data_IF_237459374811
#
_entry.id   IF_237459374811
#
_cell.length_a   1.000
_cell.length_b   1.000
_cell.length_c   1.000
_cell.angle_alpha   90.00
_cell.angle_beta   90.00
_cell.angle_gamma   90.00
#
_symmetry.space_group_name_H-M   'P 1'
#
loop_
_entity.id
_entity.type
_entity.pdbx_description
1 polymer ?
#
# COMPACT_ATOMS: atom_id res chain seq x y z
N UNK A 1 -15.16 -56.27 -15.84
CA UNK A 1 -15.35 -55.98 -17.10
C UNK A 1 -14.91 -54.07 -16.82
N UNK A 2 -13.44 -53.94 -16.83
CA UNK A 2 -13.03 -52.63 -16.78
C UNK A 2 -13.61 -51.46 -18.30
N UNK A 3 -13.85 -50.70 -17.94
CA UNK A 3 -13.42 -49.73 -18.90
C UNK A 3 -13.18 -48.24 -17.79
N UNK A 4 -11.62 -48.20 -18.28
CA UNK A 4 -10.94 -46.75 -18.04
C UNK A 4 -11.41 -45.24 -17.44
N UNK A 5 -11.08 -45.17 -16.29
CA UNK A 5 -11.20 -43.42 -16.10
C UNK A 5 -9.95 -43.03 -17.16
N UNK A 6 -10.01 -42.13 -17.83
CA UNK A 6 -9.63 -41.67 -18.64
C UNK A 6 -9.48 -40.11 -18.31
N UNK A 7 -7.84 -40.08 -18.31
CA UNK A 7 -7.22 -39.21 -17.73
C UNK A 7 -7.51 -37.54 -18.79
N UNK A 8 -8.49 -36.57 -17.94
CA UNK A 8 -8.63 -34.93 -18.91
C UNK A 8 -7.59 -34.36 -17.92
N UNK A 9 -6.68 -34.21 -18.90
CA UNK A 9 -5.53 -33.08 -18.79
C UNK A 9 -6.51 -31.82 -18.03
N UNK A 10 -6.15 -31.22 -17.37
CA UNK A 10 -6.66 -29.65 -16.56
C UNK A 10 -5.65 -28.92 -17.64
N UNK A 11 -5.97 -28.53 -19.03
CA UNK A 11 -5.40 -27.09 -19.50
C UNK A 11 -5.91 -26.07 -18.85
N UNK A 12 -5.17 -25.26 -18.13
CA UNK A 12 -5.25 -23.95 -17.04
C UNK A 12 -5.62 -23.40 -18.39
N UNK A 13 -6.79 -22.61 -18.44
CA UNK A 13 -6.79 -21.67 -19.82
C UNK A 13 -6.67 -20.30 -19.19
N UNK A 14 -6.78 -19.81 -19.83
CA UNK A 14 -6.11 -18.61 -19.12
C UNK A 14 -7.04 -17.40 -18.85
N UNK A 15 -7.15 -17.07 -17.21
CA UNK A 15 -8.25 -16.75 -16.89
C UNK A 15 -8.32 -15.30 -17.01
N UNK A 16 -9.85 -15.12 -17.79
CA UNK A 16 -9.76 -13.79 -18.39
C UNK A 16 -10.62 -12.96 -17.01
N UNK A 17 -9.59 -11.87 -16.95
CA UNK A 17 -9.73 -10.97 -15.84
C UNK A 17 -10.69 -10.04 -16.34
N UNK A 18 -11.80 -9.64 -15.91
CA UNK A 18 -12.91 -8.55 -16.11
C UNK A 18 -12.78 -7.39 -14.99
N UNK A 19 -12.72 -6.04 -15.38
CA UNK A 19 -12.38 -5.16 -14.39
C UNK A 19 -14.07 -5.05 -13.99
N UNK A 20 -14.12 -5.12 -12.59
CA UNK A 20 -15.28 -4.56 -12.30
C UNK A 20 -15.78 -2.77 -12.00
N UNK A 21 -14.82 -2.16 -11.48
CA UNK A 21 -15.51 -1.04 -11.59
C UNK A 21 -13.75 -0.19 -11.56
N UNK A 22 -13.41 1.13 -11.79
CA UNK A 22 -12.56 2.06 -12.07
C UNK A 22 -12.91 3.07 -10.59
N UNK A 23 -11.64 3.19 -9.84
CA UNK A 23 -11.69 4.26 -8.74
C UNK A 23 -10.68 5.11 -9.00
N UNK A 24 -10.76 6.45 -9.17
CA UNK A 24 -10.31 7.73 -9.55
C UNK A 24 -9.42 7.92 -8.33
N UNK A 25 -9.53 8.02 -7.26
CA UNK A 25 -8.77 8.35 -6.13
C UNK A 25 -8.83 7.61 -4.97
N UNK A 26 -7.94 6.35 -4.21
CA UNK A 26 -8.26 6.03 -2.74
C UNK A 26 -7.29 6.97 -2.31
N UNK A 27 -7.74 7.26 -0.89
CA UNK A 27 -7.10 7.62 0.03
C UNK A 27 -7.32 6.94 1.34
N UNK A 28 -5.95 6.76 2.02
CA UNK A 28 -5.78 6.06 3.60
C UNK A 28 -5.03 7.24 4.15
N UNK A 29 -6.08 7.36 5.50
CA UNK A 29 -5.41 7.95 6.90
C UNK A 29 -5.28 6.84 7.83
N UNK A 30 -4.27 7.50 9.31
CA UNK A 30 -4.18 7.32 10.09
C UNK A 30 -4.51 8.06 11.17
N UNK A 31 -5.07 7.42 12.58
CA UNK A 31 -5.47 8.21 13.49
C UNK A 31 -4.64 8.58 14.39
N UNK A 32 -4.18 9.15 15.24
CA UNK A 32 -2.97 9.16 16.14
C UNK A 32 -2.63 7.52 17.11
N UNK A 33 -4.06 7.14 17.28
CA UNK A 33 -3.99 5.51 17.52
C UNK A 33 -3.81 4.48 16.61
N UNK A 34 -3.26 4.79 15.90
CA UNK A 34 -3.10 4.32 14.43
C UNK A 34 -4.45 3.34 13.48
N UNK A 35 -5.68 3.66 14.42
CA UNK A 35 -7.34 3.33 13.57
C UNK A 35 -7.00 4.11 11.69
N UNK A 36 -7.02 2.95 11.17
CA UNK A 36 -7.27 3.32 9.70
C UNK A 36 -8.30 3.51 9.49
N UNK A 37 -8.49 4.60 8.10
CA UNK A 37 -9.44 4.82 7.89
C UNK A 37 -8.94 4.79 5.93
N UNK A 38 -10.09 4.81 5.39
CA UNK A 38 -10.35 4.63 4.01
C UNK A 38 -10.99 5.54 3.34
N UNK A 39 -10.48 6.20 2.84
CA UNK A 39 -11.60 7.39 1.68
C UNK A 39 -11.40 7.15 -0.03
N UNK A 40 -12.63 7.27 -0.72
CA UNK A 40 -12.23 6.89 -1.57
C UNK A 40 -13.19 8.47 -2.64
N UNK A 41 -12.79 8.53 -3.74
CA UNK A 41 -13.11 9.75 -4.39
C UNK A 41 -13.66 9.52 -5.70
N UNK A 42 -14.58 10.04 -6.22
CA UNK A 42 -14.96 10.05 -7.27
C UNK A 42 -14.96 11.49 -8.58
N UNK A 43 -14.17 11.24 -9.31
CA UNK A 43 -13.80 12.53 -9.87
C UNK A 43 -14.50 12.50 -11.51
N UNK A 44 -15.75 13.60 -11.71
CA UNK A 44 -16.35 13.85 -13.00
C UNK A 44 -16.58 14.72 -13.81
N UNK A 45 -15.94 15.18 -14.87
CA UNK A 45 -15.65 16.23 -16.00
C UNK A 45 -16.83 16.10 -16.44
N UNK A 46 -17.96 15.39 -17.18
CA UNK A 46 -18.92 15.16 -17.95
C UNK A 46 -20.18 15.84 -17.11
N UNK A 47 -21.11 14.93 -18.12
CA UNK A 47 -22.92 15.95 -17.92
C UNK A 47 -23.30 14.85 -17.24
N UNK A 48 -22.62 13.74 -16.36
CA UNK A 48 -23.46 12.96 -15.67
C UNK A 48 -24.25 12.90 -14.48
N UNK A 49 -25.07 12.03 -14.08
CA UNK A 49 -25.91 12.45 -12.98
C UNK A 49 -25.54 12.25 -11.58
N UNK A 50 -25.16 13.80 -11.10
CA UNK A 50 -24.70 13.47 -9.83
C UNK A 50 -25.16 12.22 -8.87
N UNK A 51 -26.35 12.23 -8.88
CA UNK A 51 -27.38 11.58 -7.93
C UNK A 51 -27.06 9.94 -8.51
N UNK A 52 -26.87 9.66 -9.65
CA UNK A 52 -26.49 8.16 -9.93
C UNK A 52 -24.94 7.86 -9.83
N UNK A 53 -24.32 8.87 -9.61
CA UNK A 53 -22.63 9.02 -8.88
C UNK A 53 -22.59 8.44 -7.31
N UNK A 54 -23.62 9.53 -7.25
CA UNK A 54 -23.74 8.97 -5.36
C UNK A 54 -24.31 7.49 -5.20
N UNK A 55 -24.81 6.89 -5.86
CA UNK A 55 -25.70 5.66 -5.50
C UNK A 55 -24.35 4.96 -5.79
N UNK A 56 -23.22 5.16 -7.12
CA UNK A 56 -22.52 3.91 -7.15
C UNK A 56 -21.24 4.16 -6.75
N UNK A 57 -21.04 5.28 -5.98
CA UNK A 57 -19.98 5.66 -5.19
C UNK A 57 -20.43 4.97 -3.91
N UNK A 58 -21.50 5.03 -3.43
CA UNK A 58 -21.93 4.04 -2.32
C UNK A 58 -21.90 2.82 -1.98
N UNK A 59 -21.91 2.25 -3.44
CA UNK A 59 -21.30 0.99 -4.05
C UNK A 59 -20.28 0.50 -3.94
N UNK A 60 -19.38 1.32 -4.48
CA UNK A 60 -17.82 1.58 -4.15
C UNK A 60 -17.17 1.27 -2.61
N UNK A 61 -17.84 2.28 -1.95
CA UNK A 61 -17.70 2.05 -0.97
C UNK A 61 -17.30 1.33 0.18
N UNK A 62 -19.02 0.62 -0.15
CA UNK A 62 -19.63 -0.91 0.43
C UNK A 62 -18.51 -1.60 0.55
N UNK A 63 -18.05 -2.28 -1.23
CA UNK A 63 -17.61 -2.69 -1.36
C UNK A 63 -16.07 -2.85 -1.08
N UNK A 64 -15.24 -1.49 -1.12
CA UNK A 64 -13.79 -1.90 -0.41
C UNK A 64 -13.98 -1.45 1.56
N UNK A 65 -15.20 -1.20 1.63
CA UNK A 65 -15.29 -0.73 3.49
C UNK A 65 -14.64 0.58 3.29
N UNK A 66 -14.43 1.62 3.11
CA UNK A 66 -14.71 2.72 2.50
C UNK A 66 -15.15 3.36 3.49
N UNK A 67 -14.77 3.90 4.69
CA UNK A 67 -15.60 4.96 6.01
C UNK A 67 -15.92 6.50 4.70
N UNK A 68 -15.39 7.21 4.07
CA UNK A 68 -15.78 8.53 2.95
C UNK A 68 -15.66 8.43 2.09
N UNK A 69 -16.67 8.96 1.66
CA UNK A 69 -16.65 9.30 -0.65
C UNK A 69 -16.62 10.98 -0.65
N UNK A 70 -16.17 11.06 -1.47
CA UNK A 70 -15.99 12.56 -2.09
C UNK A 70 -16.58 12.47 -3.61
N UNK A 71 -17.71 13.19 -3.51
CA UNK A 71 -17.98 13.11 -5.29
C UNK A 71 -17.25 14.12 -5.89
N UNK A 72 -16.38 14.60 -6.76
CA UNK A 72 -15.93 15.84 -7.38
C UNK A 72 -16.38 16.00 -8.77
N UNK A 73 -17.44 17.17 -8.87
CA UNK A 73 -17.93 17.14 -10.35
C UNK A 73 -18.08 18.56 -10.48
N UNK A 74 -17.72 19.01 -11.66
CA UNK A 74 -17.98 20.88 -11.97
C UNK A 74 -19.03 21.34 -11.09
N UNK A 75 -20.25 20.74 -11.42
CA UNK A 75 -21.38 21.54 -10.67
C UNK A 75 -22.49 20.15 -10.32
N UNK A 76 -23.20 20.21 -9.05
CA UNK A 76 -23.79 19.74 -8.01
C UNK A 76 -25.22 19.92 -7.75
N UNK A 77 -26.12 19.32 -8.29
CA UNK A 77 -27.52 19.85 -7.65
C UNK A 77 -27.47 19.87 -6.31
N UNK A 78 -28.80 20.94 -5.39
CA UNK A 78 -28.93 21.18 -3.97
C UNK A 78 -29.73 19.82 -4.01
N UNK A 79 -30.08 19.39 -4.59
CA UNK A 79 -31.13 18.26 -4.33
C UNK A 79 -30.30 16.97 -4.08
N UNK A 80 -29.05 16.99 -4.25
CA UNK A 80 -28.41 15.68 -4.18
C UNK A 80 -27.43 15.84 -2.23
N UNK A 81 -27.80 16.97 -1.93
CA UNK A 81 -27.21 17.21 -0.27
C UNK A 81 -27.71 15.87 0.52
N UNK A 82 -29.23 16.11 0.78
CA UNK A 82 -29.37 15.35 2.10
C UNK A 82 -29.01 13.45 1.40
N UNK A 83 -28.95 13.17 -0.08
CA UNK A 83 -28.68 12.12 -0.76
C UNK A 83 -26.95 11.95 -0.13
N UNK A 84 -26.33 12.64 0.00
CA UNK A 84 -25.33 12.48 0.00
C UNK A 84 -24.27 13.06 1.58
N UNK A 85 -24.67 13.18 2.38
CA UNK A 85 -25.02 13.43 4.38
C UNK A 85 -25.64 11.60 4.05
N UNK A 86 -26.83 11.18 4.05
CA UNK A 86 -26.85 10.08 4.00
C UNK A 86 -25.97 8.82 3.88
N UNK A 87 -25.15 9.04 2.98
CA UNK A 87 -24.60 8.48 2.25
C UNK A 87 -23.22 8.38 2.67
N UNK A 88 -22.54 9.08 3.72
CA UNK A 88 -21.48 9.43 4.00
C UNK A 88 -20.78 9.78 2.76
N UNK A 89 -21.07 10.92 2.06
CA UNK A 89 -20.30 11.40 0.73
C UNK A 89 -20.17 12.86 0.70
N UNK A 90 -19.03 13.37 0.65
CA UNK A 90 -18.78 14.89 0.71
C UNK A 90 -18.78 14.97 -0.63
N UNK A 91 -20.35 16.10 -0.87
CA UNK A 91 -20.09 16.93 -2.26
C UNK A 91 -18.74 17.76 -2.54
N UNK A 92 -17.84 18.46 -3.55
CA UNK A 92 -16.77 18.62 -4.29
C UNK A 92 -16.96 19.41 -5.51
N UNK A 93 -18.40 20.50 -5.50
CA UNK A 93 -18.47 21.00 -6.56
C UNK A 93 -17.36 22.40 -7.01
N UNK A 94 -17.08 22.65 -7.58
CA UNK A 94 -15.68 24.16 -8.81
C UNK A 94 -15.68 24.73 -7.19
N UNK A 95 -16.72 25.80 -6.69
CA UNK A 95 -17.29 26.16 -5.42
C UNK A 95 -16.67 25.67 -3.81
N UNK A 96 -16.96 24.79 -3.79
CA UNK A 96 -16.60 24.09 -2.68
C UNK A 96 -15.14 23.56 -2.74
N UNK A 97 -14.98 23.27 -3.91
CA UNK A 97 -13.31 22.59 -3.74
C UNK A 97 -12.45 23.63 -3.38
N UNK A 98 -12.95 25.06 -4.31
CA UNK A 98 -11.99 26.36 -4.48
C UNK A 98 -12.20 27.01 -2.87
N UNK A 99 -13.47 26.54 -1.88
CA UNK A 99 -13.15 27.50 -0.91
C UNK A 99 -12.46 26.59 0.29
N UNK A 100 -12.49 25.31 -0.10
CA UNK A 100 -11.88 24.18 0.69
C UNK A 100 -10.21 23.89 0.68
N UNK A 101 -9.60 24.35 -0.68
CA UNK A 101 -8.18 24.61 -1.56
C UNK A 101 -8.06 26.09 -0.11
N UNK A 102 -8.68 27.05 -0.08
CA UNK A 102 -7.90 28.54 0.56
C UNK A 102 -8.53 28.38 2.12
N UNK A 103 -9.48 28.00 2.83
CA UNK A 103 -9.78 27.51 4.07
C UNK A 103 -8.49 26.27 4.53
N UNK A 104 -7.95 25.58 3.93
CA UNK A 104 -6.82 24.34 4.10
C UNK A 104 -5.42 25.54 3.56
N UNK A 105 -5.18 26.59 3.00
CA UNK A 105 -4.27 27.05 2.24
C UNK A 105 -3.23 26.47 1.67
N UNK A 106 -4.09 25.30 1.21
CA UNK A 106 -3.62 24.80 -0.15
C UNK A 106 -3.20 25.92 -1.26
N UNK A 107 -2.33 25.83 -1.31
CA UNK A 107 -1.93 26.15 -2.57
C UNK A 107 -1.73 25.41 -3.99
N UNK A 108 -2.55 25.36 -4.57
CA UNK A 108 -2.31 24.05 -5.64
C UNK A 108 -1.34 23.93 -6.46
N UNK A 109 -1.47 25.87 -6.38
CA UNK A 109 0.61 25.79 -7.61
C UNK A 109 1.58 25.50 -6.76
N UNK A 110 1.52 25.25 -5.55
CA UNK A 110 2.67 24.79 -4.51
C UNK A 110 2.77 23.55 -4.35
N UNK A 111 1.70 22.75 -4.25
CA UNK A 111 1.47 21.37 -4.45
C UNK A 111 2.20 20.71 -5.62
N UNK A 112 3.25 20.77 -5.73
CA UNK A 112 4.55 20.53 -6.78
C UNK A 112 4.58 19.06 -6.92
N UNK A 113 3.59 18.62 -6.16
CA UNK A 113 3.53 16.74 -6.05
C UNK A 113 1.61 16.68 -6.81
N UNK A 114 2.05 15.33 -7.24
CA UNK A 114 1.07 15.22 -7.79
C UNK A 114 0.59 16.01 -9.19
N UNK A 115 1.14 16.73 -9.77
CA UNK A 115 1.11 17.05 -11.37
C UNK A 115 1.01 15.90 -12.17
N UNK A 116 0.32 16.42 -13.42
CA UNK A 116 0.08 15.52 -14.55
C UNK A 116 1.35 14.92 -15.32
N UNK A 117 2.54 15.79 -15.33
CA UNK A 117 3.57 15.07 -15.62
C UNK A 117 4.05 14.02 -15.11
N UNK A 118 3.94 14.32 -13.43
CA UNK A 118 4.40 12.67 -12.91
C UNK A 118 3.44 11.84 -12.98
N UNK A 119 2.44 11.48 -13.12
CA UNK A 119 1.43 10.90 -13.17
C UNK A 119 1.49 10.40 -14.76
N UNK A 120 2.06 10.61 -15.83
CA UNK A 120 2.46 10.25 -17.15
C UNK A 120 3.77 9.80 -17.24
N UNK A 121 4.94 10.55 -16.07
CA UNK A 121 6.18 9.73 -15.62
C UNK A 121 6.20 8.45 -15.02
N UNK A 122 5.09 8.36 -14.21
CA UNK A 122 4.38 7.07 -13.11
C UNK A 122 4.32 6.26 -14.22
N UNK A 123 3.31 6.32 -15.50
CA UNK A 123 2.55 5.66 -16.19
C UNK A 123 3.76 4.74 -17.20
N UNK A 124 4.56 5.56 -17.49
CA UNK A 124 5.76 5.40 -18.05
C UNK A 124 6.64 4.34 -17.73
N UNK A 125 6.72 4.57 -16.37
CA UNK A 125 8.15 3.85 -15.29
C UNK A 125 7.07 2.36 -14.69
N UNK A 126 5.81 2.77 -15.13
CA UNK A 126 5.32 1.37 -13.96
C UNK A 126 5.28 -0.03 -14.98
N UNK A 127 5.50 -1.04 -14.54
CA UNK A 127 5.88 -2.45 -14.50
C UNK A 127 6.62 -3.07 -15.53
N UNK A 128 6.86 -3.65 -16.37
CA UNK A 128 7.91 -3.82 -17.68
C UNK A 128 7.33 -4.46 -18.66
N UNK A 129 7.63 -3.59 -20.04
CA UNK A 129 7.12 -3.61 -20.90
C UNK A 129 8.13 -4.49 -21.96
N UNK A 130 7.05 -6.07 -22.65
CA UNK A 130 7.69 -6.88 -23.47
C UNK A 130 6.96 -7.07 -24.83
N UNK A 131 7.67 -7.07 -25.64
CA UNK A 131 7.13 -7.12 -26.93
C UNK A 131 6.38 -8.66 -27.36
N UNK A 132 5.49 -8.74 -27.91
CA UNK A 132 4.64 -9.63 -28.17
C UNK A 132 4.99 -11.11 -28.32
N UNK A 133 6.03 -11.61 -28.79
CA UNK A 133 6.85 -12.81 -28.41
C UNK A 133 8.15 -12.59 -27.56
N UNK A 134 8.18 -11.71 -26.68
CA UNK A 134 9.13 -11.71 -26.04
C UNK A 134 8.73 -13.09 -24.99
N UNK A 135 9.43 -14.13 -24.15
CA UNK A 135 9.14 -14.79 -23.34
C UNK A 135 10.47 -14.07 -21.94
N UNK A 136 9.67 -13.39 -21.38
CA UNK A 136 10.55 -13.08 -19.79
C UNK A 136 11.45 -13.81 -19.32
N UNK A 137 12.80 -13.82 -18.94
CA UNK A 137 13.97 -14.91 -18.14
C UNK A 137 13.35 -14.98 -16.57
N UNK A 138 13.68 -15.63 -16.13
CA UNK A 138 13.91 -15.68 -14.65
C UNK A 138 13.31 -14.36 -13.60
N UNK A 139 14.40 -13.36 -13.87
CA UNK A 139 14.47 -12.14 -13.73
C UNK A 139 13.73 -11.59 -13.59
N UNK A 140 13.29 -11.19 -15.33
CA UNK A 140 12.35 -10.18 -15.40
C UNK A 140 11.08 -10.98 -14.88
N UNK A 141 10.81 -12.22 -14.42
CA UNK A 141 9.44 -12.87 -14.11
C UNK A 141 9.09 -12.53 -12.46
N UNK A 142 10.70 -12.75 -11.96
CA UNK A 142 10.45 -11.92 -10.66
C UNK A 142 10.18 -10.60 -10.28
N UNK A 143 10.42 -9.79 -11.12
CA UNK A 143 10.45 -8.53 -10.93
C UNK A 143 8.66 -7.81 -11.71
N UNK A 144 7.98 -8.89 -12.63
CA UNK A 144 7.16 -9.01 -12.94
C UNK A 144 6.04 -9.31 -12.09
N UNK A 145 6.33 -10.73 -10.99
CA UNK A 145 5.84 -10.88 -9.86
C UNK A 145 5.88 -9.62 -9.29
N UNK A 146 6.49 -8.49 -8.56
CA UNK A 146 6.35 -7.79 -7.72
C UNK A 146 5.52 -6.60 -8.42
N UNK A 147 5.63 -6.13 -9.04
CA UNK A 147 4.73 -5.26 -10.02
C UNK A 147 3.11 -5.90 -9.65
N UNK A 148 3.21 -6.91 -10.20
CA UNK A 148 1.70 -8.16 -10.11
C UNK A 148 1.17 -7.88 -8.99
N UNK A 149 1.87 -7.93 -7.89
CA UNK A 149 1.66 -7.65 -6.60
C UNK A 149 1.31 -6.48 -5.85
N UNK A 150 2.05 -5.73 -6.15
CA UNK A 150 1.39 -4.19 -6.12
C UNK A 150 0.43 -3.62 -6.64
N UNK A 151 0.11 -3.83 -7.49
CA UNK A 151 -1.06 -3.25 -8.66
C UNK A 151 -2.06 -3.96 -8.43
N UNK A 152 -2.42 -5.18 -7.40
CA UNK A 152 -3.56 -6.26 -7.39
C UNK A 152 -3.52 -6.80 -6.54
N UNK A 153 -2.71 -8.16 -6.19
CA UNK A 153 -2.73 -8.69 -5.26
C UNK A 153 -2.63 -8.34 -3.56
N UNK A 154 -1.75 -7.22 -3.27
CA UNK A 154 -1.72 -6.34 -2.38
C UNK A 154 -2.91 -6.13 -1.60
N UNK A 155 -4.08 -6.17 -2.58
CA UNK A 155 -5.38 -4.69 -2.42
C UNK A 155 -6.77 -6.05 -2.04
N UNK A 156 -6.63 -7.14 -2.64
CA UNK A 156 -7.10 -8.25 -2.54
C UNK A 156 -6.80 -9.75 -1.53
N UNK A 157 -5.62 -9.36 -1.17
CA UNK A 157 -5.37 -10.59 -0.39
C UNK A 157 -5.62 -9.87 1.04
N UNK A 158 -6.23 -10.74 2.30
CA UNK A 158 -6.38 -10.79 3.78
C UNK A 158 -4.63 -9.75 4.13
N UNK A 159 -5.58 -8.58 4.56
CA UNK A 159 -4.76 -7.44 5.33
C UNK A 159 -2.97 -8.38 6.30
N UNK A 160 -3.06 -9.33 6.90
CA UNK A 160 -2.08 -9.92 7.51
C UNK A 160 -1.13 -10.63 6.85
N UNK A 161 -1.40 -10.97 5.52
CA UNK A 161 -0.45 -11.58 4.61
C UNK A 161 0.38 -10.73 3.86
N UNK A 162 0.01 -9.50 3.86
CA UNK A 162 0.72 -8.04 3.44
C UNK A 162 2.36 -8.02 3.89
N UNK A 163 1.97 -8.13 5.08
CA UNK A 163 3.13 -7.71 6.05
C UNK A 163 4.52 -8.44 5.29
N UNK A 164 4.17 -9.85 5.24
CA UNK A 164 5.20 -11.64 4.96
C UNK A 164 5.43 -11.48 3.14
N UNK A 165 4.21 -11.39 2.52
CA UNK A 165 4.28 -11.63 1.00
C UNK A 165 4.82 -10.32 0.36
N UNK A 166 4.64 -9.28 0.83
CA UNK A 166 5.24 -8.00 0.21
C UNK A 166 7.26 -8.09 0.52
N UNK A 167 7.46 -7.94 1.39
CA UNK A 167 8.59 -8.57 1.55
C UNK A 167 9.45 -9.48 1.11
N UNK A 168 8.95 -10.82 1.17
CA UNK A 168 9.08 -12.08 0.43
C UNK A 168 9.46 -11.61 -1.30
N UNK A 169 8.45 -10.95 -1.55
CA UNK A 169 8.21 -10.57 -3.26
C UNK A 169 9.33 -9.43 -3.45
N UNK A 170 9.63 -8.51 -2.38
CA UNK A 170 10.87 -7.76 -2.56
C UNK A 170 12.15 -8.51 -2.54
N UNK A 171 12.39 -9.32 -1.88
CA UNK A 171 13.46 -10.43 -1.32
C UNK A 171 13.92 -11.28 -2.47
N UNK A 172 13.16 -11.61 -3.07
CA UNK A 172 13.31 -12.40 -4.32
C UNK A 172 13.16 -11.31 -6.21
N UNK A 173 12.66 -10.70 -5.75
CA UNK A 173 13.27 -9.38 -6.91
C UNK A 173 14.54 -8.91 -6.54
N UNK A 174 14.97 -8.78 -5.32
CA UNK A 174 16.21 -7.94 -5.22
C UNK A 174 17.16 -8.05 -5.80
N UNK A 175 17.92 -9.36 -6.06
CA UNK A 175 18.87 -9.43 -7.05
C UNK A 175 18.31 -8.85 -8.51
N UNK A 176 17.58 -8.75 -8.87
CA UNK A 176 17.11 -8.48 -10.59
C UNK A 176 17.10 -6.90 -10.67
N UNK A 177 16.15 -6.43 -9.79
CA UNK A 177 16.14 -5.56 -9.53
C UNK A 177 17.58 -4.10 -9.79
N UNK A 178 18.51 -4.93 -9.20
CA UNK A 178 19.66 -4.22 -8.62
C UNK A 178 20.69 -4.29 -9.88
N UNK A 179 20.52 -5.45 -10.78
CA UNK A 179 20.84 -5.72 -11.92
C UNK A 179 20.52 -4.90 -13.10
N UNK A 180 18.87 -4.43 -12.71
CA UNK A 180 18.55 -4.30 -13.76
C UNK A 180 19.05 -2.54 -14.49
N UNK A 181 19.16 -2.49 -15.56
CA UNK A 181 19.73 -0.99 -16.57
C UNK A 181 18.60 0.25 -16.00
N UNK A 182 17.40 0.14 -16.16
CA UNK A 182 16.54 0.69 -15.64
C UNK A 182 16.55 1.23 -14.35
N UNK A 183 17.12 1.93 -13.56
CA UNK A 183 17.24 1.86 -12.63
C UNK A 183 15.92 3.14 -11.83
N UNK A 184 15.64 4.11 -12.74
CA UNK A 184 14.37 4.91 -12.11
C UNK A 184 13.10 3.90 -11.68
N UNK A 185 13.09 3.59 -12.37
CA UNK A 185 11.67 2.20 -12.91
C UNK A 185 11.99 1.24 -11.47
N UNK A 186 12.63 1.01 -11.07
CA UNK A 186 13.64 0.26 -9.94
C UNK A 186 13.26 0.82 -8.46
N UNK A 187 13.47 1.72 -8.86
CA UNK A 187 12.89 2.99 -7.51
C UNK A 187 11.52 2.73 -7.39
N UNK A 188 11.01 3.79 -8.33
CA UNK A 188 9.57 3.53 -8.21
C UNK A 188 8.60 2.21 -7.85
N UNK A 189 8.95 1.15 -8.34
CA UNK A 189 8.73 -0.21 -7.58
C UNK A 189 8.79 -0.30 -5.80
N UNK A 190 9.87 -0.18 -6.18
CA UNK A 190 11.05 0.08 -4.46
C UNK A 190 10.28 0.97 -3.89
N UNK A 191 10.14 2.60 -4.04
CA UNK A 191 9.06 3.47 -2.84
C UNK A 191 8.23 2.78 -2.96
N UNK A 192 7.40 2.56 -4.10
CA UNK A 192 5.69 2.08 -4.24
C UNK A 192 5.63 1.26 -3.14
N UNK A 193 6.24 -0.04 -3.14
CA UNK A 193 6.39 -1.35 -2.07
C UNK A 193 6.95 -1.19 -0.81
N UNK A 194 7.60 -0.03 -0.47
CA UNK A 194 7.76 0.80 0.50
C UNK A 194 6.78 1.36 1.29
N UNK A 195 5.76 2.45 0.62
CA UNK A 195 4.60 3.07 0.79
C UNK A 195 3.33 1.99 1.10
N UNK A 196 3.16 1.04 0.64
CA UNK A 196 2.43 0.00 1.16
C UNK A 196 2.63 -1.19 1.88
N UNK A 197 3.91 -1.18 2.38
CA UNK A 197 4.53 -1.89 3.46
C UNK A 197 4.29 -1.55 4.93
N UNK A 198 4.37 0.03 4.72
CA UNK A 198 4.19 0.88 5.90
C UNK A 198 2.92 1.37 6.12
N UNK A 199 2.04 0.88 5.09
CA UNK A 199 0.66 0.94 5.57
C UNK A 199 0.15 0.05 6.34
N UNK A 200 1.03 -1.61 5.84
CA UNK A 200 0.64 -2.51 6.02
C UNK A 200 1.06 -2.70 7.62
N UNK A 201 2.26 -2.10 7.80
CA UNK A 201 3.05 -1.91 9.26
C UNK A 201 1.76 -1.28 9.93
N UNK A 202 1.59 0.27 9.81
CA UNK A 202 0.77 1.05 10.56
C UNK A 202 -0.52 -0.22 11.27
N UNK A 203 -1.23 -0.52 10.03
CA UNK A 203 -2.36 -1.53 10.29
C UNK A 203 -2.12 -2.55 11.29
N UNK A 204 -0.86 -3.10 11.22
CA UNK A 204 -0.46 -4.05 12.07
C UNK A 204 -0.67 -3.43 13.51
N UNK A 205 0.44 -2.54 13.73
CA UNK A 205 0.27 -1.74 15.00
C UNK A 205 -1.15 -1.24 15.90
N UNK A 206 -1.70 -0.69 14.68
CA UNK A 206 -3.56 -0.26 15.26
C UNK A 206 -4.21 -1.50 15.68
N UNK A 207 -4.28 -2.54 15.03
CA UNK A 207 -4.64 -3.78 15.38
C UNK A 207 -4.28 -4.26 17.20
N UNK A 208 -2.85 -4.13 16.91
CA UNK A 208 -1.66 -4.53 18.36
C UNK A 208 -2.23 -3.40 19.35
N UNK A 209 -3.02 -2.14 19.26
CA UNK A 209 -2.53 -1.22 20.13
C UNK A 209 -4.39 -1.80 20.36
N UNK A 210 -5.51 -1.86 19.57
CA UNK A 210 -6.55 -2.12 19.66
C UNK A 210 -7.55 -3.12 20.55
N UNK A 211 -6.65 -4.49 20.57
CA UNK A 211 -6.37 -5.72 21.19
C UNK A 211 -5.68 -5.82 22.41
N UNK A 212 -4.83 -5.35 22.88
CA UNK A 212 -4.05 -5.90 23.66
C UNK A 212 -2.30 -5.40 24.01
N UNK A 213 -2.27 -3.95 23.46
CA UNK A 213 -1.06 -3.43 23.58
C UNK A 213 0.31 -3.51 24.63
N UNK A 214 -0.16 -4.29 26.10
CA UNK A 214 0.71 -4.48 26.67
C UNK A 214 1.46 -5.98 26.09
N UNK A 215 0.58 -6.67 25.17
CA UNK A 215 1.40 -7.98 25.13
C UNK A 215 2.15 -7.52 23.50
N UNK A 216 2.63 -7.04 23.42
CA UNK A 216 3.15 -6.26 21.90
C UNK A 216 3.51 -7.88 20.99
N UNK A 217 4.34 -8.39 21.74
CA UNK A 217 5.07 -9.80 21.19
C UNK A 217 3.93 -10.59 20.50
N UNK A 218 2.95 -11.22 21.73
CA UNK A 218 1.92 -11.88 21.33
C UNK A 218 1.13 -11.63 20.03
N UNK A 219 0.51 -10.74 20.52
CA UNK A 219 -0.04 -9.69 19.60
C UNK A 219 0.17 -9.43 17.90
N UNK A 220 1.14 -8.92 18.22
CA UNK A 220 2.49 -8.93 16.36
C UNK A 220 2.12 -10.72 15.91
N UNK A 221 2.72 -11.52 16.95
CA UNK A 221 2.69 -12.82 16.24
C UNK A 221 1.55 -13.14 15.77
N UNK A 222 0.20 -13.17 16.79
CA UNK A 222 -1.03 -13.06 16.31
C UNK A 222 -1.56 -12.86 15.07
N UNK A 223 -1.16 -11.66 14.72
CA UNK A 223 -1.68 -10.87 13.05
C UNK A 223 -0.97 -11.13 12.22
N UNK A 224 0.23 -11.30 12.82
CA UNK A 224 1.10 -12.16 10.94
C UNK A 224 0.63 -13.24 10.78
N UNK A 225 0.15 -14.32 11.75
CA UNK A 225 -0.46 -15.62 11.50
C UNK A 225 -2.13 -15.37 11.21
N UNK A 226 -2.47 -14.06 11.08
CA UNK A 226 -3.95 -14.41 10.77
C UNK A 226 -4.86 -14.44 11.96
N UNK A 227 -4.67 -15.51 12.89
CA UNK A 227 -5.36 -15.42 14.04
C UNK A 227 -4.75 -16.37 15.22
N UNK A 228 -5.23 -16.27 16.34
CA UNK A 228 -4.68 -17.01 17.65
C UNK A 228 -5.02 -18.50 17.15
N UNK A 229 -6.03 -18.54 16.75
CA UNK A 229 -6.34 -20.40 16.45
C UNK A 229 -4.77 -20.70 15.30
N UNK A 230 -4.62 -20.22 14.17
CA UNK A 230 -4.06 -19.93 12.79
C UNK A 230 -2.54 -19.98 14.00
N UNK A 231 -2.11 -19.67 14.88
CA UNK A 231 -0.30 -18.82 15.45
C UNK A 231 -0.96 -20.68 16.15
N UNK A 232 -1.64 -20.69 17.18
CA UNK A 232 -1.63 -22.07 17.78
C UNK A 232 -1.50 -23.52 17.16
N UNK A 233 -2.08 -23.45 16.12
CA UNK A 233 -1.67 -24.29 15.10
C UNK A 233 -0.83 -24.51 13.99
N UNK A 234 -0.24 -23.86 13.66
CA UNK A 234 1.27 -23.72 13.30
C UNK A 234 2.41 -23.92 14.73
N UNK A 235 2.35 -23.37 15.36
CA UNK A 235 3.42 -23.85 16.18
C UNK A 235 3.10 -25.26 16.72
N UNK A 236 1.79 -25.63 16.82
CA UNK A 236 1.94 -27.62 16.86
C UNK A 236 2.19 -28.24 15.81
N UNK A 237 2.23 -27.98 14.50
CA UNK A 237 2.62 -28.77 13.56
C UNK A 237 4.01 -28.32 13.75
N UNK A 238 4.97 -26.97 13.82
CA UNK A 238 6.29 -26.55 14.06
C UNK A 238 6.95 -27.86 15.40
N UNK A 239 6.40 -28.16 16.44
CA UNK A 239 6.55 -28.68 17.32
C UNK A 239 6.76 -30.43 16.88
N UNK A 240 5.70 -30.68 16.14
CA UNK A 240 5.42 -32.19 15.64
C UNK A 240 6.92 -32.13 14.42
N UNK A 241 7.22 -31.09 13.31
CA UNK A 241 8.06 -31.59 12.90
C UNK A 241 9.20 -31.12 13.78
N UNK A 242 9.85 -30.29 14.65
CA UNK A 242 10.99 -30.43 15.29
C UNK A 242 11.47 -32.04 15.90
N UNK A 243 10.46 -32.85 16.35
CA UNK A 243 10.00 -33.79 16.57
C UNK A 243 10.96 -35.36 15.97
N UNK A 244 10.58 -34.71 14.77
CA UNK A 244 10.84 -35.12 13.18
C UNK A 244 12.03 -35.16 12.73
N UNK A 245 12.65 -34.03 12.70
CA UNK A 245 14.12 -33.47 12.11
C UNK A 245 15.13 -33.23 12.66
N UNK A 246 15.10 -33.33 14.09
CA UNK A 246 15.90 -33.37 15.42
C UNK A 246 16.46 -31.92 15.40
N UNK A 247 15.73 -31.12 13.85
CA UNK A 247 16.24 -29.37 14.28
C UNK A 247 15.20 -28.38 14.85
N UNK A 248 15.35 -27.31 15.39
CA UNK A 248 14.85 -26.75 16.20
C UNK A 248 14.07 -25.36 14.69
N UNK A 249 12.81 -25.95 14.27
CA UNK A 249 12.25 -25.29 13.40
C UNK A 249 11.72 -23.49 13.67
N UNK A 250 11.96 -22.51 13.94
CA UNK A 250 11.77 -21.06 14.19
C UNK A 250 10.41 -21.34 13.25
N UNK A 251 9.17 -20.31 13.93
CA UNK A 251 8.11 -20.54 13.17
C UNK A 251 8.26 -19.24 12.54
N UNK A 252 8.86 -17.92 13.19
CA UNK A 252 8.73 -16.75 12.65
C UNK A 252 9.70 -16.47 11.71
N UNK A 253 9.53 -15.50 10.80
CA UNK A 253 11.11 -15.43 10.15
C UNK A 253 11.99 -14.60 10.37
N UNK A 254 13.07 -15.25 9.96
CA UNK A 254 14.83 -14.44 10.53
C UNK A 254 14.80 -12.98 10.77
N UNK A 255 13.23 -12.29 10.41
CA UNK A 255 13.41 -10.58 10.37
C UNK A 255 12.52 -10.43 11.87
N UNK A 256 11.95 -11.16 12.45
CA UNK A 256 10.89 -11.02 13.32
C UNK A 256 11.58 -10.10 14.23
N UNK A 257 12.45 -10.56 15.11
CA UNK A 257 12.83 -9.74 16.38
C UNK A 257 13.00 -8.16 15.89
N UNK A 258 13.49 -7.76 14.89
CA UNK A 258 13.57 -6.50 14.27
C UNK A 258 12.06 -6.08 14.01
N UNK A 259 11.33 -6.81 13.36
CA UNK A 259 9.88 -6.40 13.28
C UNK A 259 9.22 -6.03 14.49
N UNK A 260 9.89 -7.08 15.28
CA UNK A 260 8.86 -6.76 16.80
C UNK A 260 9.45 -5.65 17.75
N UNK A 261 10.86 -5.16 17.31
CA UNK A 261 11.39 -3.64 17.65
C UNK A 261 10.74 -2.24 17.11
N UNK A 262 10.51 -2.04 15.63
CA UNK A 262 9.95 -1.51 14.82
C UNK A 262 8.50 -1.53 14.89
N UNK A 263 7.65 -2.44 15.11
CA UNK A 263 5.89 -2.29 15.56
C UNK A 263 6.07 -1.56 16.67
N UNK A 264 7.03 -1.93 18.35
CA UNK A 264 6.99 -1.51 19.54
C UNK A 264 7.08 0.51 19.09
N UNK A 265 8.59 0.22 18.82
CA UNK A 265 8.55 2.06 18.24
C UNK A 265 7.05 2.94 17.53
N UNK A 266 6.79 1.77 16.49
CA UNK A 266 5.65 2.48 16.40
C UNK A 266 4.59 3.09 16.87
N UNK A 267 3.98 1.47 17.81
CA UNK A 267 3.35 2.06 18.48
C UNK A 267 3.32 3.27 20.00
N UNK A 268 4.90 3.07 20.21
CA UNK A 268 5.33 4.29 21.22
C UNK A 268 4.80 5.60 20.64
N UNK A 269 5.47 5.76 19.52
CA UNK A 269 4.87 7.12 18.88
C UNK A 269 4.02 7.22 17.66
N UNK A 270 3.53 6.39 17.98
CA UNK A 270 1.95 7.07 16.97
C UNK A 270 1.26 7.72 16.43
N UNK A 271 1.15 8.97 17.09
CA UNK A 271 1.32 10.07 16.79
C UNK A 271 2.01 10.74 15.58
N UNK A 272 3.56 10.32 15.84
CA UNK A 272 4.45 10.67 14.42
C UNK A 272 3.57 9.51 12.89
N UNK A 273 4.24 8.15 13.78
CA UNK A 273 4.06 7.33 13.00
C UNK A 273 2.55 7.11 11.88
N UNK A 274 1.79 7.45 12.15
CA UNK A 274 0.55 7.24 11.27
C UNK A 274 0.72 8.47 9.93
N UNK A 275 1.94 9.34 9.54
CA UNK A 275 2.79 10.29 8.80
C UNK A 275 3.47 9.55 7.81
N UNK A 276 4.21 8.65 8.10
CA UNK A 276 5.22 7.52 7.46
C UNK A 276 4.98 7.45 5.88
N UNK A 277 3.43 6.84 5.76
CA UNK A 277 2.91 6.91 4.44
C UNK A 277 3.16 8.16 3.23
N UNK A 278 2.41 9.37 3.96
CA UNK A 278 2.78 10.71 3.19
C UNK A 278 3.73 10.95 3.04
N UNK A 279 5.28 10.43 4.51
CA UNK A 279 6.31 11.16 3.67
C UNK A 279 7.26 10.23 2.65
N UNK A 280 6.93 9.01 2.69
CA UNK A 280 7.23 8.10 1.37
C UNK A 280 6.59 8.53 0.15
N UNK A 281 5.25 8.97 0.37
CA UNK A 281 4.33 9.53 -0.99
C UNK A 281 5.10 10.35 -1.57
N UNK A 282 5.07 12.07 -0.62
CA UNK A 282 5.45 12.93 -1.13
C UNK A 282 7.15 12.69 -1.52
N UNK A 283 8.10 11.93 -1.06
CA UNK A 283 9.49 11.84 -2.08
C UNK A 283 9.46 10.87 -3.09
N UNK A 284 8.75 10.28 -3.35
CA UNK A 284 8.32 9.33 -4.64
C UNK A 284 7.53 10.13 -5.77
N UNK A 285 6.49 11.10 -5.42
CA UNK A 285 6.15 12.13 -6.19
C UNK A 285 7.01 13.44 -6.58
N UNK A 286 7.34 13.76 -5.28
CA UNK A 286 8.08 15.07 -6.00
C UNK A 286 9.89 14.52 -6.36
N UNK A 287 10.88 13.91 -5.53
CA UNK A 287 11.65 13.62 -6.03
C UNK A 287 12.05 12.80 -6.82
N UNK A 288 11.13 11.65 -7.14
CA UNK A 288 11.63 10.90 -8.01
C UNK A 288 10.99 10.93 -9.53
N UNK A 289 9.27 10.97 -9.08
CA UNK A 289 8.41 11.39 -10.57
C UNK A 289 8.37 12.79 -10.90
N UNK A 290 8.87 14.08 -10.00
CA UNK A 290 8.55 15.57 -10.48
C UNK A 290 10.45 15.65 -11.08
N UNK A 291 11.11 14.55 -10.73
CA UNK A 291 12.63 15.49 -10.84
C UNK A 291 12.91 16.29 -9.79
N UNK A 292 12.46 16.75 -8.92
CA UNK A 292 12.48 18.05 -7.98
C UNK A 292 13.09 17.34 -6.90
N UNK A 293 14.52 18.50 -6.47
CA UNK A 293 14.97 18.25 -5.06
C UNK A 293 14.74 18.95 -3.83
N UNK A 294 12.88 19.21 -3.54
CA UNK A 294 12.18 19.86 -2.90
C UNK A 294 12.39 19.08 -1.23
N UNK A 295 13.08 20.03 -0.50
CA UNK A 295 13.11 19.03 0.79
C UNK A 295 11.45 19.08 1.55
N UNK A 296 11.07 17.34 2.05
CA UNK A 296 10.18 17.40 2.85
C UNK A 296 9.70 18.50 3.76
N UNK A 297 10.30 19.42 4.47
CA UNK A 297 10.00 20.19 5.39
C UNK A 297 9.41 21.64 4.54
N UNK A 298 9.78 21.75 3.52
CA UNK A 298 9.60 22.54 2.53
C UNK A 298 7.96 22.05 2.25
N UNK A 299 7.89 20.92 1.25
CA UNK A 299 6.46 20.19 1.13
C UNK A 299 5.68 19.72 1.92
N UNK A 300 5.72 19.38 2.84
CA UNK A 300 4.96 19.24 4.21
C UNK A 300 4.74 20.52 5.01
N UNK A 301 5.61 21.63 4.62
CA UNK A 301 5.41 22.93 5.93
C UNK A 301 4.84 22.69 7.15
N UNK A 302 3.65 23.08 7.71
CA UNK A 302 3.59 23.04 9.14
C UNK A 302 3.32 21.76 9.36
N UNK A 303 3.01 20.49 8.59
CA UNK A 303 2.79 19.29 9.34
C UNK A 303 4.42 18.35 8.88
N UNK A 304 5.24 19.07 8.50
CA UNK A 304 6.44 18.40 8.65
C UNK A 304 6.80 18.25 10.64
N UNK A 305 7.42 17.42 10.74
CA UNK A 305 7.91 16.34 11.79
C UNK A 305 9.18 15.42 11.94
N UNK A 306 10.12 15.69 12.46
CA UNK A 306 11.45 15.26 12.08
C UNK A 306 11.33 13.84 12.57
N UNK A 307 10.56 13.46 14.10
CA UNK A 307 10.20 11.97 14.43
C UNK A 307 9.32 11.46 13.19
N UNK A 308 8.56 11.79 12.20
CA UNK A 308 8.04 11.57 11.82
C UNK A 308 9.07 10.81 10.34
N UNK A 309 9.75 12.31 9.72
CA UNK A 309 10.70 11.25 9.45
C UNK A 309 11.74 10.29 9.58
N UNK A 310 12.10 9.97 10.96
CA UNK A 310 13.03 9.20 11.39
C UNK A 310 12.33 8.27 11.65
N UNK A 311 11.27 8.16 11.51
CA UNK A 311 10.45 6.86 11.81
C UNK A 311 10.41 6.16 9.91
N UNK A 312 10.30 6.88 9.40
CA UNK A 312 10.02 6.54 7.77
C UNK A 312 11.19 6.19 7.43
N UNK A 313 12.83 6.57 7.87
CA UNK A 313 13.85 6.23 7.54
C UNK A 313 14.31 4.62 7.83
N UNK A 314 13.52 4.66 9.55
CA UNK A 314 13.33 3.17 10.40
C UNK A 314 13.06 2.14 9.42
N UNK A 315 11.86 2.32 8.86
CA UNK A 315 10.80 1.67 7.90
C UNK A 315 12.12 1.35 6.66
N UNK A 316 12.40 2.21 6.01
CA UNK A 316 13.60 1.84 5.14
C UNK A 316 14.61 1.22 5.02
N UNK A 317 15.04 1.59 6.20
CA UNK A 317 16.41 0.28 7.07
C UNK A 317 16.02 -0.48 7.04
N UNK A 318 14.33 -1.06 8.02
CA UNK A 318 14.17 -2.32 7.72
C UNK A 318 13.93 -3.24 6.47
N UNK A 319 13.07 -2.63 5.83
CA UNK A 319 12.67 -3.12 4.65
C UNK A 319 14.05 -3.66 3.57
N UNK A 320 14.72 -2.55 3.18
CA UNK A 320 16.39 -2.88 2.98
C UNK A 320 17.47 -4.53 3.85
N UNK A 321 17.02 -4.28 5.31
CA UNK A 321 18.23 -5.61 5.68
C UNK A 321 16.98 -6.75 5.60
N UNK A 322 15.80 -6.58 5.94
CA UNK A 322 14.82 -7.87 5.52
C UNK A 322 14.54 -8.82 4.50
N UNK A 323 14.84 -8.04 3.00
CA UNK A 323 15.12 -8.10 1.68
C UNK A 323 15.98 -8.58 1.04
N UNK A 324 17.39 -7.69 1.92
CA UNK A 324 18.47 -7.42 0.86
C UNK A 324 19.06 -6.56 0.00
N UNK A 325 18.14 -5.63 0.03
CA UNK A 325 17.81 -4.32 -1.30
C UNK A 325 19.12 -3.23 -0.68
N UNK A 326 19.74 -3.14 -1.52
CA UNK A 326 20.72 -1.98 -0.98
C UNK A 326 20.00 -0.69 -0.71
N UNK A 327 20.96 -0.03 0.44
CA UNK A 327 20.07 1.24 0.77
C UNK A 327 19.93 2.09 0.08
N UNK A 328 21.18 2.51 -1.11
CA UNK A 328 21.19 3.47 -2.41
C UNK A 328 19.44 3.62 -3.17
N UNK A 329 18.65 2.53 -2.97
CA UNK A 329 17.35 2.16 -3.95
C UNK A 329 15.98 3.53 -2.90
N UNK A 330 16.89 3.67 -1.63
CA UNK A 330 15.49 4.53 -0.87
C UNK A 330 16.50 6.02 -1.16
N UNK A 331 17.83 6.24 -1.12
CA UNK A 331 18.37 7.59 -1.12
C UNK A 331 18.05 8.58 -0.88
N UNK A 332 17.08 9.28 -1.94
CA UNK A 332 16.18 10.50 -1.54
C UNK A 332 15.26 10.34 -0.63
N UNK A 333 14.75 9.17 -0.08
CA UNK A 333 14.28 9.55 1.40
C UNK A 333 15.36 9.64 2.57
N UNK A 334 16.03 8.73 3.00
CA UNK A 334 17.50 8.44 3.55
C UNK A 334 17.88 10.03 3.41
N UNK A 335 18.53 10.96 2.70
CA UNK A 335 19.17 11.77 2.10
C UNK A 335 18.06 13.25 2.88
N UNK A 336 17.06 12.71 2.98
CA UNK A 336 16.19 14.05 3.19
C UNK A 336 16.17 14.94 5.12
#
# INVERSE_FOLDING_TARGET
MEASLSSRVIRYGKLKRYDLTDIDVVGVRFDSDLTWQTVVADCKSGKESAINRLFWLRGVMTFLGADRGYLVMKSIGPECREVALRMNVSLMDEENLTQYETDKSLDVGSLNCFTLSAYDRNAALWGLQFPKNYSPNDAEQQIQKLFNYLSYNYWFNQEYRNIQVLLSALENAAPAMEAHPDKERMKVAAYTALLLWSISLLKMCGSVIATKGSEIHNEVRRYIFGSAANANERAHLMRMFSKLSESKVRLEPDYYGELLELASRMIKFSHHAKSIPRYVQQVLFSNILCAKADSLATLLGGQYSVDSLKLAKDVAHFVCKATGLKPEVFSELLSQ
#
